data_IF_902622185196
#
_entry.id   IF_902622185196
#
_cell.length_a   1.000
_cell.length_b   1.000
_cell.length_c   1.000
_cell.angle_alpha   90.00
_cell.angle_beta   90.00
_cell.angle_gamma   90.00
#
_symmetry.space_group_name_H-M   'P 1'
#
loop_
_entity.id
_entity.type
_entity.pdbx_description
1 polymer ?
#
# COMPACT_ATOMS: atom_id res chain seq x y z
N UNK A 1 -3.69 -27.71 9.35
CA UNK A 1 -3.82 -27.48 7.72
C UNK A 1 -2.84 -26.14 7.73
N UNK A 2 -2.33 -26.26 6.37
CA UNK A 2 -2.20 -24.40 5.95
C UNK A 2 -2.33 -23.96 5.44
N UNK A 3 -2.90 -23.21 5.09
CA UNK A 3 -3.49 -21.96 4.08
C UNK A 3 -2.64 -21.51 3.22
N UNK A 4 -2.69 -21.10 1.68
CA UNK A 4 -1.38 -20.48 0.80
C UNK A 4 -1.84 -19.03 1.10
N UNK A 5 -0.64 -18.34 1.06
CA UNK A 5 -0.12 -17.08 1.50
C UNK A 5 0.58 -16.64 0.24
N UNK A 6 0.11 -15.26 -0.64
CA UNK A 6 0.67 -14.69 -1.00
C UNK A 6 1.71 -13.35 -0.80
N UNK A 7 2.62 -12.98 -1.25
CA UNK A 7 3.26 -11.69 -0.24
C UNK A 7 4.05 -10.59 -1.49
N UNK A 8 2.82 -9.85 -1.81
CA UNK A 8 3.39 -8.76 -2.70
C UNK A 8 4.21 -7.48 -1.60
N UNK A 9 5.38 -7.34 -2.36
CA UNK A 9 6.43 -6.24 -1.75
C UNK A 9 6.68 -5.52 -3.21
N UNK A 10 5.81 -3.84 -2.31
CA UNK A 10 6.46 -2.82 -3.43
C UNK A 10 7.81 -2.69 -2.53
N UNK A 11 9.22 -2.12 -3.02
CA UNK A 11 9.93 -1.76 -2.87
C UNK A 11 11.01 -0.59 -3.69
N UNK A 12 11.63 0.45 -3.42
CA UNK A 12 12.31 1.31 -4.45
C UNK A 12 13.36 0.92 -5.04
N UNK A 13 14.43 0.39 -4.13
CA UNK A 13 15.50 -0.05 -4.88
C UNK A 13 16.22 -1.94 -4.62
N UNK A 14 16.14 -1.71 -2.60
CA UNK A 14 16.39 -3.15 -2.12
C UNK A 14 15.18 -3.44 -0.99
N UNK A 15 14.26 -3.95 -0.61
CA UNK A 15 13.14 -4.14 0.06
C UNK A 15 14.19 -3.79 1.91
N UNK A 16 14.27 -2.98 2.55
CA UNK A 16 15.07 -2.61 3.95
C UNK A 16 14.61 -3.86 4.84
N UNK A 17 13.71 -4.63 4.85
CA UNK A 17 13.27 -5.42 5.91
C UNK A 17 13.01 -5.10 6.38
N UNK A 18 11.94 -6.14 7.36
CA UNK A 18 10.42 -5.99 8.20
C UNK A 18 9.55 -7.22 8.06
N UNK A 19 8.50 -7.02 8.88
CA UNK A 19 7.78 -8.04 8.63
C UNK A 19 6.70 -7.76 7.40
N UNK A 20 6.14 -9.30 7.12
CA UNK A 20 5.96 -8.94 5.53
C UNK A 20 4.76 -10.48 5.31
N UNK A 21 4.16 -10.55 6.73
CA UNK A 21 2.94 -11.37 6.48
C UNK A 21 2.81 -12.24 7.87
N UNK A 22 2.15 -13.08 7.88
CA UNK A 22 1.79 -14.43 8.99
C UNK A 22 0.94 -15.22 8.29
N UNK A 23 1.57 -16.78 9.13
CA UNK A 23 1.41 -17.83 8.44
C UNK A 23 -0.23 -18.02 9.10
N UNK A 24 -1.08 -18.10 7.70
CA UNK A 24 -2.32 -19.02 8.67
C UNK A 24 -2.40 -20.09 8.39
N UNK A 25 -2.72 -20.79 9.37
CA UNK A 25 -2.97 -22.64 9.82
C UNK A 25 -4.15 -22.70 10.91
N UNK A 26 -4.63 -23.82 10.45
CA UNK A 26 -5.90 -24.24 11.45
C UNK A 26 -5.79 -25.61 11.52
N UNK A 27 -6.19 -26.06 13.17
CA UNK A 27 -6.11 -27.02 13.34
C UNK A 27 -7.59 -27.78 13.62
N UNK A 28 -7.57 -29.27 13.93
CA UNK A 28 -8.89 -29.59 14.19
C UNK A 28 -9.06 -29.64 15.83
N UNK A 29 -7.94 -29.61 16.81
CA UNK A 29 -8.15 -29.56 18.14
C UNK A 29 -7.70 -28.15 18.57
N UNK A 30 -8.63 -27.15 19.10
CA UNK A 30 -8.55 -25.64 19.05
C UNK A 30 -7.54 -25.60 20.87
N UNK A 31 -6.83 -26.44 21.47
CA UNK A 31 -6.26 -26.56 22.23
C UNK A 31 -4.95 -26.77 21.90
N UNK A 32 -4.78 -27.38 20.69
CA UNK A 32 -2.89 -27.78 20.54
C UNK A 32 -2.45 -26.28 19.74
N UNK A 33 -1.64 -25.86 20.41
CA UNK A 33 0.14 -25.19 19.93
C UNK A 33 0.20 -25.40 18.74
N UNK A 34 0.37 -24.21 17.93
CA UNK A 34 1.22 -24.55 16.80
C UNK A 34 2.51 -24.03 17.08
N UNK A 35 3.52 -24.25 16.35
CA UNK A 35 4.60 -23.96 16.30
C UNK A 35 5.00 -24.28 14.65
N UNK A 36 6.00 -22.28 13.85
CA UNK A 36 5.97 -22.27 13.08
C UNK A 36 7.35 -22.49 12.36
N UNK A 37 8.00 -22.84 11.74
CA UNK A 37 9.51 -23.04 11.07
C UNK A 37 9.44 -23.14 9.39
N UNK A 38 10.81 -22.32 9.10
CA UNK A 38 11.57 -22.31 7.60
C UNK A 38 11.69 -24.21 7.75
N UNK A 39 11.20 -24.47 6.42
CA UNK A 39 11.55 -26.39 6.09
C UNK A 39 13.05 -26.36 5.79
N UNK A 40 13.42 -25.48 4.76
CA UNK A 40 15.48 -25.44 4.56
C UNK A 40 15.71 -23.75 4.61
N UNK A 41 15.91 -23.48 5.77
CA UNK A 41 16.66 -22.07 5.87
C UNK A 41 17.67 -21.49 5.13
N UNK A 42 18.38 -22.62 4.86
CA UNK A 42 19.53 -22.24 4.48
C UNK A 42 19.60 -22.26 2.86
N UNK A 43 18.31 -22.81 1.98
CA UNK A 43 18.15 -22.82 0.83
C UNK A 43 17.57 -20.79 0.34
N UNK A 44 17.24 -20.48 1.03
CA UNK A 44 17.35 -19.21 1.25
C UNK A 44 17.94 -18.56 1.98
N UNK A 45 19.29 -18.54 1.77
CA UNK A 45 20.28 -17.88 2.25
C UNK A 45 19.94 -17.26 3.46
N UNK A 46 19.19 -17.54 3.96
CA UNK A 46 19.01 -17.04 5.78
C UNK A 46 18.15 -15.66 5.39
N UNK A 47 17.87 -14.92 4.66
CA UNK A 47 16.78 -14.10 4.19
C UNK A 47 15.77 -13.90 4.73
N UNK A 48 14.90 -14.83 5.41
CA UNK A 48 13.75 -14.95 5.73
C UNK A 48 13.86 -15.44 6.84
N UNK A 49 12.73 -15.13 8.03
CA UNK A 49 12.83 -15.08 9.70
C UNK A 49 11.42 -15.44 9.52
N UNK A 50 11.40 -16.63 10.64
CA UNK A 50 10.03 -17.20 10.68
C UNK A 50 9.91 -16.85 12.03
N UNK A 51 8.93 -16.13 13.19
CA UNK A 51 8.47 -16.24 14.78
C UNK A 51 8.37 -17.69 15.12
N UNK A 52 8.66 -18.73 15.53
CA UNK A 52 8.69 -20.31 15.91
C UNK A 52 6.85 -20.40 16.41
N UNK A 53 6.29 -18.68 17.32
CA UNK A 53 4.63 -19.14 18.03
C UNK A 53 4.23 -18.33 17.59
N UNK A 54 3.91 -17.52 16.89
CA UNK A 54 2.83 -16.42 15.96
C UNK A 54 2.93 -16.96 14.55
N UNK A 55 3.53 -17.34 14.07
CA UNK A 55 3.94 -17.26 12.44
C UNK A 55 4.28 -16.50 11.58
N UNK A 56 4.27 -15.11 12.33
CA UNK A 56 4.92 -13.60 11.65
C UNK A 56 6.24 -14.18 11.14
N UNK A 57 6.03 -13.22 9.54
CA UNK A 57 7.05 -13.87 8.12
C UNK A 57 7.81 -12.42 8.59
N UNK A 58 9.43 -12.77 8.54
CA UNK A 58 10.37 -11.17 8.54
C UNK A 58 11.07 -11.61 6.64
N UNK A 59 11.24 -10.56 6.15
CA UNK A 59 12.51 -10.57 5.31
C UNK A 59 13.71 -10.00 6.11
N UNK A 60 14.97 -10.21 5.90
CA UNK A 60 15.95 -9.46 6.11
C UNK A 60 16.06 -8.34 5.75
N UNK A 61 17.14 -7.56 5.77
CA UNK A 61 17.34 -5.98 4.94
C UNK A 61 18.09 -6.48 4.13
N UNK A 62 18.03 -6.00 2.41
CA UNK A 62 18.66 -6.25 1.34
C UNK A 62 18.10 -7.50 0.55
N UNK A 63 16.78 -7.49 0.54
CA UNK A 63 16.28 -8.23 -0.19
C UNK A 63 15.80 -7.67 -1.07
N UNK A 64 16.48 -8.29 -3.04
CA UNK A 64 16.93 -7.80 -3.65
C UNK A 64 15.09 -8.37 -4.58
N UNK A 65 14.54 -7.34 -5.74
CA UNK A 65 13.44 -7.11 -6.24
C UNK A 65 13.22 -8.76 -7.08
N UNK A 66 12.52 -9.06 -7.13
CA UNK A 66 12.51 -10.65 -7.78
C UNK A 66 11.43 -11.67 -7.05
N UNK A 67 11.29 -12.83 -7.45
CA UNK A 67 10.75 -13.89 -6.83
C UNK A 67 11.23 -14.95 -6.15
N UNK A 68 10.75 -14.93 -5.20
CA UNK A 68 10.78 -16.10 -4.33
C UNK A 68 9.80 -16.82 -3.77
N UNK A 69 10.43 -18.03 -2.72
CA UNK A 69 9.16 -19.10 -2.56
C UNK A 69 9.76 -19.63 -1.15
N UNK A 70 9.28 -19.19 -0.15
CA UNK A 70 9.55 -20.25 1.44
C UNK A 70 8.80 -21.36 1.81
N UNK A 71 9.88 -22.33 1.58
CA UNK A 71 8.62 -23.93 1.84
C UNK A 71 8.99 -23.56 3.92
N UNK A 72 7.53 -24.02 4.63
CA UNK A 72 7.32 -23.35 6.16
C UNK A 72 7.01 -25.48 6.06
N UNK A 73 7.33 -25.17 8.05
CA UNK A 73 6.77 -26.38 7.92
C UNK A 73 6.10 -26.03 9.68
N UNK A 74 4.18 -26.70 9.35
CA UNK A 74 3.33 -26.13 11.15
C UNK A 74 3.51 -27.72 11.67
N UNK A 75 3.86 -27.63 12.95
CA UNK A 75 3.63 -28.75 13.95
C UNK A 75 2.88 -28.45 15.20
N UNK A 76 2.04 -29.51 15.40
CA UNK A 76 1.11 -29.32 16.98
C UNK A 76 1.69 -30.68 17.79
N UNK A 77 3.22 -30.40 17.54
CA UNK A 77 4.29 -31.21 18.23
C UNK A 77 3.83 -32.66 18.02
N UNK A 78 2.77 -33.12 17.29
CA UNK A 78 2.36 -34.71 17.40
C UNK A 78 2.45 -34.89 15.43
N UNK A 79 1.94 -34.16 14.91
CA UNK A 79 1.86 -33.88 13.28
C UNK A 79 2.39 -32.64 12.55
N UNK A 80 2.96 -32.96 11.27
CA UNK A 80 3.41 -32.05 10.94
C UNK A 80 2.47 -31.56 9.44
N UNK A 81 2.42 -30.24 9.13
CA UNK A 81 1.91 -29.68 8.05
C UNK A 81 2.86 -29.41 7.04
N UNK A 82 2.83 -29.02 5.72
CA UNK A 82 4.10 -28.45 4.75
C UNK A 82 2.78 -27.28 4.03
N UNK A 83 3.82 -25.87 4.10
CA UNK A 83 2.93 -25.20 3.28
C UNK A 83 3.97 -24.26 2.65
N UNK A 84 3.55 -23.35 1.31
CA UNK A 84 4.88 -22.80 0.10
C UNK A 84 3.97 -21.47 -0.05
N UNK A 85 4.91 -20.32 0.25
CA UNK A 85 4.60 -18.83 0.53
C UNK A 85 5.44 -18.37 -0.56
N UNK A 86 4.22 -17.52 -1.66
CA UNK A 86 5.23 -17.26 -2.89
C UNK A 86 5.02 -15.59 -2.52
N UNK A 87 6.74 -15.15 -2.62
CA UNK A 87 6.71 -13.16 -2.07
C UNK A 87 7.49 -12.94 -3.39
N UNK A 88 6.23 -11.88 -3.91
CA UNK A 88 7.51 -11.32 -5.24
C UNK A 88 7.62 -9.67 -4.78
N UNK A 89 8.74 -9.55 -5.27
CA UNK A 89 9.31 -7.76 -4.62
C UNK A 89 9.31 -7.00 -6.30
N UNK A 90 8.27 -6.05 -6.42
CA UNK A 90 8.60 -5.25 -7.17
C UNK A 90 8.83 -3.68 -7.30
N UNK A 91 9.86 -3.47 -8.05
CA UNK A 91 10.60 -1.28 -7.63
C UNK A 91 9.56 -0.75 -8.15
N UNK A 92 9.59 0.34 -7.20
CA UNK A 92 9.26 1.34 -7.42
C UNK A 92 10.23 2.41 -7.91
N UNK A 93 9.93 3.01 -9.22
CA UNK A 93 10.68 4.12 -9.17
C UNK A 93 10.68 5.27 -8.96
N UNK A 94 11.70 6.46 -9.21
CA UNK A 94 12.01 7.76 -8.28
C UNK A 94 10.31 8.55 -9.66
N UNK A 95 10.63 7.49 -10.74
CA UNK A 95 9.46 8.40 -11.53
C UNK A 95 7.97 8.16 -11.28
N UNK A 96 7.77 7.01 -10.90
CA UNK A 96 6.27 6.37 -10.35
C UNK A 96 5.99 7.59 -8.92
N UNK A 97 6.85 7.92 -8.31
CA UNK A 97 6.83 8.88 -7.21
C UNK A 97 6.28 10.12 -7.48
N UNK A 98 7.51 10.41 -8.26
CA UNK A 98 7.04 11.73 -8.78
C UNK A 98 5.47 12.31 -9.56
N UNK A 99 5.17 11.37 -10.46
CA UNK A 99 3.92 11.38 -10.92
C UNK A 99 2.54 10.52 -10.08
N UNK A 100 2.61 9.92 -9.15
CA UNK A 100 1.58 9.14 -8.30
C UNK A 100 0.74 10.67 -7.52
N UNK A 101 -0.48 9.71 -7.66
CA UNK A 101 -1.93 10.28 -6.64
C UNK A 101 -2.14 9.77 -6.02
N UNK A 102 -2.48 10.46 -4.61
CA UNK A 102 -2.89 9.80 -3.80
C UNK A 102 -4.54 10.50 -2.98
N UNK A 103 -5.10 9.38 -3.03
CA UNK A 103 -7.02 9.52 -2.49
C UNK A 103 -6.85 9.20 -1.05
N UNK A 104 -7.91 9.62 -0.79
CA UNK A 104 -8.31 9.10 0.78
C UNK A 104 -9.89 8.57 0.91
N UNK A 105 -9.88 7.15 0.71
CA UNK A 105 -11.27 6.11 0.75
C UNK A 105 -11.89 6.42 2.12
N UNK A 106 -12.88 6.77 2.40
CA UNK A 106 -13.61 6.61 3.74
C UNK A 106 -14.18 5.33 4.29
N UNK A 107 -14.80 5.49 5.41
CA UNK A 107 -15.58 4.44 5.80
C UNK A 107 -15.45 2.72 5.69
N UNK A 108 -14.14 3.07 5.14
CA UNK A 108 -13.73 1.33 5.57
C UNK A 108 -12.61 1.32 5.47
N UNK A 109 -12.47 -0.18 6.19
CA UNK A 109 -10.97 -0.78 6.36
C UNK A 109 -10.28 -0.90 5.87
N UNK A 110 -8.99 -0.76 5.64
CA UNK A 110 -7.87 -1.82 4.49
C UNK A 110 -8.06 -3.21 4.71
N UNK A 111 -8.31 -3.88 5.06
CA UNK A 111 -8.58 -5.22 4.94
C UNK A 111 -9.76 -5.04 3.58
N UNK A 112 -10.68 -4.65 4.11
CA UNK A 112 -11.92 -4.77 3.54
C UNK A 112 -12.33 -3.81 2.10
N UNK A 113 -11.20 -3.18 1.96
CA UNK A 113 -10.78 -2.37 0.87
C UNK A 113 -9.76 -3.49 0.11
N UNK A 114 -9.07 -4.10 0.32
CA UNK A 114 -7.87 -4.76 -0.29
C UNK A 114 -8.92 -6.15 -1.15
N UNK A 115 -9.91 -6.81 -0.15
CA UNK A 115 -10.52 -7.88 -0.18
C UNK A 115 -11.99 -7.86 -1.35
N UNK A 116 -12.67 -6.62 -1.42
CA UNK A 116 -13.71 -6.70 -1.99
C UNK A 116 -13.57 -5.38 -3.28
N UNK A 117 -12.92 -4.30 -2.91
CA UNK A 117 -12.89 -3.12 -4.15
C UNK A 117 -11.72 -2.66 -4.66
N UNK A 118 -10.43 -3.48 -4.49
CA UNK A 118 -9.32 -3.04 -4.99
C UNK A 118 -9.29 -3.30 -6.35
N UNK A 119 -9.78 -4.35 -6.83
CA UNK A 119 -9.81 -5.28 -8.05
C UNK A 119 -11.22 -3.82 -8.91
N UNK A 120 -12.31 -3.17 -8.17
CA UNK A 120 -12.86 -2.27 -9.02
C UNK A 120 -12.16 -1.26 -9.08
N UNK A 121 -11.43 -0.33 -8.10
CA UNK A 121 -10.97 0.43 -8.22
C UNK A 121 -9.60 0.56 -9.13
N UNK A 122 -9.20 -0.56 -9.68
CA UNK A 122 -7.99 -0.68 -10.40
C UNK A 122 -8.90 -0.69 -11.80
N UNK A 123 -9.77 -1.65 -12.03
CA UNK A 123 -11.03 -1.47 -13.70
C UNK A 123 -11.45 -0.36 -13.56
N UNK A 124 -12.20 0.25 -12.01
CA UNK A 124 -12.22 2.07 -12.70
C UNK A 124 -10.88 2.65 -13.51
N UNK A 125 -10.03 2.56 -12.87
CA UNK A 125 -8.70 3.57 -13.37
C UNK A 125 -8.40 3.11 -14.82
N UNK A 126 -8.56 1.46 -14.97
CA UNK A 126 -8.07 1.47 -16.47
C UNK A 126 -8.90 2.06 -17.20
N UNK A 127 -10.35 2.13 -17.11
CA UNK A 127 -11.30 2.12 -18.20
C UNK A 127 -10.94 4.22 -18.14
N UNK A 128 -10.95 4.46 -16.71
CA UNK A 128 -10.97 6.15 -17.33
C UNK A 128 -9.75 6.71 -17.74
N UNK A 129 -8.64 6.38 -17.63
CA UNK A 129 -7.44 5.95 -18.21
C UNK A 129 -6.97 5.48 -19.11
N UNK A 130 -7.67 4.49 -19.88
CA UNK A 130 -8.17 3.36 -21.09
C UNK A 130 -6.43 3.24 -21.59
N UNK A 131 -5.84 2.62 -20.02
CA UNK A 131 -4.92 1.84 -20.05
C UNK A 131 -5.28 0.51 -19.67
N UNK A 132 -3.96 -0.57 -19.85
CA UNK A 132 -4.19 -1.73 -19.09
C UNK A 132 -4.10 -2.30 -17.86
N UNK A 133 -4.64 -3.15 -17.27
CA UNK A 133 -4.98 -3.66 -15.79
C UNK A 133 -3.68 -3.48 -15.24
N UNK A 134 -2.63 -3.93 -15.19
CA UNK A 134 -1.42 -4.07 -14.87
C UNK A 134 -0.54 -2.39 -15.20
N UNK A 135 -1.08 -1.44 -15.84
CA UNK A 135 -0.66 -0.05 -15.77
C UNK A 135 -1.07 0.90 -14.46
N UNK A 136 -2.24 0.04 -13.89
CA UNK A 136 -3.17 0.95 -12.84
C UNK A 136 -1.52 0.31 -11.48
N UNK A 137 -0.53 1.01 -11.09
CA UNK A 137 0.31 0.80 -10.28
C UNK A 137 -0.41 0.98 -8.84
N UNK A 138 -0.56 0.25 -8.14
CA UNK A 138 -1.06 0.49 -6.60
C UNK A 138 0.76 0.49 -5.81
N UNK A 139 1.36 1.38 -5.13
CA UNK A 139 2.52 1.94 -4.49
C UNK A 139 2.72 1.76 -3.23
N UNK A 140 1.65 2.40 -2.51
CA UNK A 140 1.22 2.31 -0.84
C UNK A 140 -0.41 2.11 -0.62
N UNK A 141 -0.25 1.30 0.40
CA UNK A 141 -1.72 1.25 1.12
C UNK A 141 -2.06 1.65 2.56
N UNK A 142 -2.36 2.65 3.14
CA UNK A 142 -2.83 2.75 4.44
C UNK A 142 -3.55 2.65 5.21
N UNK A 143 -3.92 2.48 6.25
CA UNK A 143 -5.23 2.24 7.10
C UNK A 143 -5.01 3.66 7.57
N UNK A 144 -5.79 4.83 7.92
CA UNK A 144 -5.74 6.17 8.26
C UNK A 144 -6.99 5.82 9.64
N UNK A 145 -7.03 6.41 10.82
CA UNK A 145 -7.65 5.73 11.87
C UNK A 145 -8.11 7.40 12.71
N UNK A 146 -9.14 7.69 12.11
CA UNK A 146 -9.41 9.50 12.68
C UNK A 146 -8.95 9.20 14.62
N UNK A 147 -7.95 9.74 15.12
CA UNK A 147 -7.72 9.70 15.96
C UNK A 147 -8.83 10.52 17.22
N UNK A 148 -9.27 10.89 18.09
CA UNK A 148 -10.32 11.32 18.47
C UNK A 148 -9.77 12.75 19.50
N UNK A 149 -8.81 13.64 18.07
CA UNK A 149 -8.35 14.69 19.13
C UNK A 149 -8.66 15.80 18.28
N UNK A 150 -9.46 15.99 17.29
CA UNK A 150 -9.78 16.95 16.40
C UNK A 150 -11.11 17.54 16.89
N UNK A 151 -10.96 18.33 17.90
CA UNK A 151 -12.13 19.55 18.26
C UNK A 151 -12.35 20.51 16.65
N UNK A 152 -12.81 20.21 15.90
CA UNK A 152 -13.19 20.91 15.06
C UNK A 152 -13.68 20.35 14.13
N UNK A 153 -15.49 20.50 14.39
CA UNK A 153 -16.50 20.54 13.13
C UNK A 153 -17.63 18.99 13.19
N UNK A 154 -17.62 19.16 14.90
CA UNK A 154 -18.89 18.07 15.32
C UNK A 154 -20.21 19.14 15.08
N UNK A 155 -20.35 20.04 14.51
CA UNK A 155 -21.28 21.28 13.69
C UNK A 155 -22.65 21.15 12.68
N UNK A 156 -22.48 19.90 11.99
CA UNK A 156 -23.30 19.49 10.97
C UNK A 156 -23.61 18.07 11.50
N UNK A 157 -25.21 18.00 11.02
CA UNK A 157 -25.57 16.86 11.26
C UNK A 157 -25.71 15.96 12.75
N UNK A 158 -26.58 16.59 13.75
CA UNK A 158 -27.59 15.58 14.67
C UNK A 158 -28.89 15.15 13.44
N UNK A 159 -29.27 13.99 13.16
CA UNK A 159 -30.22 13.21 12.67
C UNK A 159 -29.83 12.18 11.38
N UNK A 160 -29.11 11.53 11.81
CA UNK A 160 -29.04 9.93 11.82
C UNK A 160 -28.14 9.02 12.36
N UNK A 161 -28.91 8.42 12.94
CA UNK A 161 -28.01 7.67 14.21
C UNK A 161 -28.68 5.88 14.08
N UNK A 162 -27.84 5.67 12.79
CA UNK A 162 -28.02 4.24 12.52
C UNK A 162 -26.76 3.69 11.42
N UNK A 163 -25.70 4.58 10.75
CA UNK A 163 -24.47 4.02 10.34
C UNK A 163 -23.02 4.43 11.11
N UNK A 164 -23.20 3.59 12.06
CA UNK A 164 -21.71 3.14 12.25
C UNK A 164 -20.73 3.27 11.19
N UNK A 165 -20.68 4.05 10.47
CA UNK A 165 -19.24 3.74 9.27
C UNK A 165 -18.17 3.73 10.32
N UNK A 166 -17.21 3.22 9.84
CA UNK A 166 -16.39 2.73 10.65
C UNK A 166 -15.38 4.38 10.67
N UNK A 167 -14.43 4.62 11.36
CA UNK A 167 -13.64 5.58 11.80
C UNK A 167 -12.30 5.58 11.07
N UNK A 168 -12.64 4.34 10.27
CA UNK A 168 -11.21 4.28 9.62
C UNK A 168 -11.68 4.48 8.15
N UNK A 169 -10.39 5.15 7.42
CA UNK A 169 -10.31 5.31 5.58
C UNK A 169 -9.38 5.00 5.37
N UNK A 170 -8.76 4.73 4.37
CA UNK A 170 -7.60 4.23 3.42
C UNK A 170 -7.32 5.27 2.74
N UNK A 171 -5.49 5.63 3.04
CA UNK A 171 -5.01 6.56 2.19
C UNK A 171 -4.34 5.38 0.75
N UNK A 172 -4.56 6.14 -0.28
CA UNK A 172 -3.97 5.03 -0.98
C UNK A 172 -3.40 5.92 -2.68
N UNK A 173 -1.92 5.29 -2.39
CA UNK A 173 -0.89 5.86 -3.47
C UNK A 173 -0.84 4.92 -4.80
N UNK A 174 -0.97 5.85 -5.72
CA UNK A 174 -0.90 4.53 -7.06
C UNK A 174 -0.40 5.99 -8.17
N UNK A 175 0.21 5.49 -9.08
CA UNK A 175 0.40 5.57 -10.55
C UNK A 175 -0.07 5.39 -11.76
N UNK A 176 -0.28 5.67 -12.70
CA UNK A 176 -0.77 5.52 -13.75
C UNK A 176 0.44 5.42 -15.14
N UNK A 177 0.86 4.11 -15.63
CA UNK A 177 1.27 3.70 -16.58
C UNK A 177 0.94 3.86 -18.13
N UNK A 178 1.70 4.61 -19.04
CA UNK A 178 1.21 4.46 -20.38
C UNK A 178 2.13 3.96 -21.25
N UNK A 179 2.00 2.73 -21.35
CA UNK A 179 2.53 1.97 -22.80
C UNK A 179 2.12 2.34 -23.55
N UNK A 180 2.98 2.69 -24.73
CA UNK A 180 2.90 3.00 -25.55
C UNK A 180 3.85 1.98 -26.94
N UNK A 181 3.00 1.07 -27.60
CA UNK A 181 3.42 0.09 -28.76
C UNK A 181 5.20 -0.15 -27.96
N UNK A 182 5.45 -1.22 -27.93
CA UNK A 182 7.14 -1.48 -27.78
C UNK A 182 8.37 -0.84 -28.20
N UNK A 183 8.39 0.39 -28.23
CA UNK A 183 9.78 0.94 -28.65
C UNK A 183 9.55 2.33 -27.76
N UNK A 184 8.50 2.31 -27.20
CA UNK A 184 9.07 3.66 -26.26
C UNK A 184 9.29 3.65 -24.74
N UNK A 185 10.08 4.75 -23.84
CA UNK A 185 10.02 4.38 -22.66
C UNK A 185 9.40 4.34 -22.23
N UNK A 186 8.86 3.62 -20.78
CA UNK A 186 7.70 3.87 -20.15
C UNK A 186 7.81 5.19 -19.56
N UNK A 187 6.66 5.17 -19.71
CA UNK A 187 5.89 6.94 -19.11
C UNK A 187 4.92 6.63 -18.11
N UNK A 188 4.80 7.73 -17.28
CA UNK A 188 3.82 7.64 -15.87
C UNK A 188 2.87 8.96 -16.34
N UNK A 189 1.35 9.17 -15.91
CA UNK A 189 0.74 10.40 -16.52
C UNK A 189 0.68 10.87 -15.37
N UNK A 190 1.61 12.46 -15.43
CA UNK A 190 1.61 13.08 -14.69
C UNK A 190 0.29 13.38 -13.60
N UNK A 191 0.86 13.96 -12.21
CA UNK A 191 -0.40 13.51 -11.23
C UNK A 191 -1.32 14.52 -11.04
N UNK A 192 -1.07 15.98 -12.02
CA UNK A 192 -2.15 16.94 -12.10
C UNK A 192 -3.00 16.71 -13.22
N UNK A 193 -2.77 16.18 -14.20
CA UNK A 193 -3.21 14.66 -15.39
C UNK A 193 -4.12 13.37 -14.48
N UNK A 194 -4.14 13.09 -13.91
CA UNK A 194 -4.34 12.32 -12.83
C UNK A 194 -5.68 12.89 -11.78
N UNK A 195 -5.02 13.92 -11.31
CA UNK A 195 -6.17 14.16 -10.73
C UNK A 195 -7.24 15.13 -11.30
N UNK A 196 -6.95 16.24 -12.30
CA UNK A 196 -8.21 16.82 -13.14
C UNK A 196 -9.27 15.39 -13.39
N UNK A 197 -8.69 14.56 -14.46
CA UNK A 197 -9.36 13.62 -14.76
C UNK A 197 -10.12 12.42 -13.79
N UNK A 198 -9.78 12.25 -12.40
CA UNK A 198 -10.49 11.96 -11.61
C UNK A 198 -11.39 13.22 -11.07
N UNK A 199 -11.36 14.23 -10.67
CA UNK A 199 -12.40 15.26 -10.03
C UNK A 199 -13.08 15.56 -10.70
N UNK A 200 -12.78 15.47 -12.34
CA UNK A 200 -13.99 15.66 -13.45
C UNK A 200 -14.71 14.50 -13.72
N UNK A 201 -14.57 13.16 -13.48
CA UNK A 201 -15.21 12.15 -13.51
C UNK A 201 -15.69 11.62 -11.79
N UNK A 202 -15.63 12.36 -10.73
CA UNK A 202 -15.73 11.78 -9.59
C UNK A 202 -16.95 10.87 -9.17
N UNK A 203 -18.25 11.07 -9.57
CA UNK A 203 -19.37 10.61 -10.14
C UNK A 203 -19.13 9.13 -10.07
N UNK A 204 -19.05 9.39 -11.53
CA UNK A 204 -18.31 7.66 -11.95
C UNK A 204 -17.65 7.15 -11.97
N UNK A 205 -16.54 7.44 -10.85
CA UNK A 205 -15.20 6.40 -10.09
C UNK A 205 -15.78 6.16 -8.98
N UNK A 206 -16.71 6.87 -8.31
CA UNK A 206 -17.19 6.48 -6.81
C UNK A 206 -18.16 5.15 -7.07
N UNK A 207 -19.25 5.80 -8.18
CA UNK A 207 -20.40 4.69 -8.11
C UNK A 207 -19.51 3.74 -8.90
N UNK A 208 -18.44 3.02 -9.64
CA UNK A 208 -17.78 2.01 -10.33
C UNK A 208 -16.65 1.49 -9.16
N UNK A 209 -16.87 2.14 -8.28
CA UNK A 209 -15.51 1.65 -7.23
C UNK A 209 -17.00 1.31 -5.90
N UNK A 210 -17.95 1.72 -5.51
CA UNK A 210 -19.04 1.60 -4.54
C UNK A 210 -18.35 2.41 -3.22
N UNK A 211 -18.00 3.31 -3.73
CA UNK A 211 -16.89 4.07 -2.22
C UNK A 211 -16.86 5.64 -2.39
N UNK A 212 -17.01 6.21 -1.72
CA UNK A 212 -16.67 7.67 -1.69
C UNK A 212 -15.07 8.19 -1.59
N UNK A 213 -14.72 8.65 -2.09
CA UNK A 213 -13.37 9.26 -1.98
C UNK A 213 -13.10 10.89 -2.41
N UNK A 214 -12.14 11.44 -1.66
CA UNK A 214 -11.41 13.06 -1.62
C UNK A 214 -9.62 12.31 -2.37
N UNK A 215 -8.89 13.37 -2.94
CA UNK A 215 -8.11 13.69 -3.18
C UNK A 215 -6.93 13.86 -1.86
N UNK A 216 -5.94 13.31 -1.15
CA UNK A 216 -5.07 14.29 -0.47
C UNK A 216 -4.21 15.01 -0.82
N UNK A 217 -4.84 16.92 -1.05
CA UNK A 217 -3.20 17.85 -1.12
C UNK A 217 -3.92 18.42 -0.25
N UNK A 218 -2.94 18.60 0.65
CA UNK A 218 -2.77 19.60 1.73
C UNK A 218 -1.96 20.61 1.66
N UNK A 219 -1.57 20.82 -0.08
CA UNK A 219 -0.62 21.91 -0.47
C UNK A 219 -1.36 23.57 0.31
N UNK A 220 -2.70 23.21 -0.10
CA UNK A 220 -3.11 24.77 0.48
C UNK A 220 -3.02 25.25 1.78
N UNK A 221 -2.70 24.64 2.77
CA UNK A 221 -2.92 24.74 4.23
C UNK A 221 -1.43 24.52 4.77
N UNK A 222 -0.73 23.99 4.12
CA UNK A 222 0.82 23.72 4.70
C UNK A 222 1.79 24.43 4.10
N UNK A 223 1.38 24.65 3.22
CA UNK A 223 2.41 25.73 2.29
C UNK A 223 2.01 27.21 2.55
N UNK A 224 1.04 27.58 3.46
CA UNK A 224 0.88 29.08 3.81
C UNK A 224 1.59 29.05 4.70
N UNK A 225 2.20 28.72 5.50
CA UNK A 225 3.34 28.97 6.91
C UNK A 225 4.78 28.68 6.12
N UNK A 226 4.75 28.41 4.98
CA UNK A 226 6.21 27.72 4.74
C UNK A 226 6.34 29.23 3.69
N UNK A 227 7.90 30.26 4.28
CA UNK A 227 7.87 30.97 3.33
C UNK A 227 9.41 30.96 2.40
N UNK A 228 9.46 30.88 1.33
CA UNK A 228 10.39 30.52 0.83
C UNK A 228 10.99 32.03 0.27
N UNK A 229 12.34 32.69 0.42
CA UNK A 229 12.85 33.75 0.04
C UNK A 229 13.31 33.53 -1.65
N UNK A 230 13.59 32.59 -2.24
CA UNK A 230 14.05 32.22 -3.56
C UNK A 230 13.44 30.86 -4.16
N UNK A 231 12.05 30.65 -3.80
CA UNK A 231 11.54 29.87 -4.68
C UNK A 231 9.78 29.79 -4.17
N UNK A 232 9.10 28.51 -4.29
CA UNK A 232 8.10 28.68 -4.06
C UNK A 232 7.74 27.18 -3.32
N UNK A 233 6.64 27.03 -2.29
CA UNK A 233 6.37 26.05 -1.37
C UNK A 233 6.19 24.89 -2.18
N UNK A 234 6.76 23.92 -2.24
CA UNK A 234 5.84 22.49 -3.30
C UNK A 234 5.58 21.35 -2.02
N UNK A 235 4.53 20.66 -2.41
CA UNK A 235 4.06 19.01 -1.58
C UNK A 235 4.84 18.63 -3.20
N UNK A 236 5.74 17.50 -2.07
CA UNK A 236 6.23 16.66 -3.02
C UNK A 236 5.84 15.14 -2.38
N UNK A 237 5.47 14.02 -2.99
CA UNK A 237 5.25 12.69 -2.33
C UNK A 237 6.49 11.84 -2.08
N UNK A 238 6.61 11.33 -0.88
CA UNK A 238 7.58 10.80 -0.39
C UNK A 238 7.27 9.58 0.27
N UNK A 239 8.25 8.17 -0.41
CA UNK A 239 8.01 7.02 0.90
C UNK A 239 8.88 6.40 1.53
N UNK A 240 9.39 6.14 2.39
CA UNK A 240 9.87 6.31 3.93
C UNK A 240 9.58 4.92 4.04
N UNK A 241 11.54 4.28 4.06
CA UNK A 241 11.78 2.78 3.61
C UNK A 241 12.35 2.87 5.26
N UNK A 242 11.77 3.78 6.58
CA UNK A 242 12.22 3.54 7.68
C UNK A 242 10.80 3.00 7.98
N UNK A 243 9.72 3.33 7.88
CA UNK A 243 8.48 2.26 7.91
C UNK A 243 8.07 1.91 6.76
N UNK A 244 7.91 0.76 7.22
CA UNK A 244 7.14 -0.29 6.81
C UNK A 244 5.97 -0.81 6.98
N UNK A 245 4.77 -0.47 5.99
CA UNK A 245 3.38 -0.87 5.78
C UNK A 245 3.37 -2.85 5.54
N UNK A 246 2.63 -3.26 6.08
CA UNK A 246 1.99 -4.22 5.78
C UNK A 246 0.57 -4.72 5.83
N UNK A 247 -0.43 -5.26 4.83
CA UNK A 247 -1.94 -4.86 5.28
C UNK A 247 -2.38 -6.36 4.66
N UNK A 248 -2.73 -7.23 5.77
CA UNK A 248 -3.34 -8.75 5.50
C UNK A 248 -4.64 -8.26 4.41
N UNK A 249 -5.03 -9.03 3.85
CA UNK A 249 -5.88 -9.70 3.00
C UNK A 249 -6.37 -11.17 3.22
N UNK A 250 -7.46 -11.68 2.77
CA UNK A 250 -8.10 -13.07 2.56
C UNK A 250 -6.74 -13.90 1.65
N UNK A 251 -6.33 -13.07 0.17
CA UNK A 251 -5.82 -13.69 -0.53
C UNK A 251 -3.93 -13.29 -0.38
N UNK A 252 -3.65 -12.34 0.21
CA UNK A 252 -2.78 -11.98 -0.23
C UNK A 252 -2.29 -10.75 0.95
N UNK A 253 -0.84 -10.66 1.35
CA UNK A 253 -0.42 -9.79 2.18
C UNK A 253 0.40 -8.94 0.65
N UNK A 254 0.02 -7.25 1.20
CA UNK A 254 0.58 -6.30 0.50
C UNK A 254 1.90 -5.78 1.37
N UNK A 255 2.95 -5.30 0.96
CA UNK A 255 3.97 -4.72 1.71
C UNK A 255 4.35 -3.93 1.00
N UNK A 256 4.47 -2.40 1.59
CA UNK A 256 4.97 -1.06 0.96
C UNK A 256 5.68 -0.11 1.82
N UNK A 257 6.71 1.01 2.06
CA UNK A 257 6.75 1.68 2.23
C UNK A 257 5.90 2.67 2.66
N UNK A 258 6.06 3.34 4.00
CA UNK A 258 4.71 4.35 4.29
C UNK A 258 5.07 5.70 3.14
N UNK A 259 4.21 5.63 2.76
CA UNK A 259 3.97 7.25 2.26
C UNK A 259 3.50 8.09 2.70
N UNK A 260 3.81 9.41 2.39
CA UNK A 260 3.94 10.98 3.05
C UNK A 260 4.15 11.78 2.06
N UNK A 261 3.08 13.11 2.47
CA UNK A 261 3.52 14.27 2.14
C UNK A 261 4.49 15.08 2.85
N UNK A 262 5.58 15.74 2.36
CA UNK A 262 6.45 16.68 2.39
C UNK A 262 6.17 18.00 1.91
N UNK A 263 6.38 19.59 2.59
CA UNK A 263 6.36 20.52 2.31
C UNK A 263 8.03 20.91 2.37
N UNK A 264 8.45 21.36 1.25
CA UNK A 264 9.21 22.34 1.54
C UNK A 264 9.72 23.47 0.05
N UNK A 265 10.55 24.11 -0.27
CA UNK A 265 10.84 25.47 -1.08
C UNK A 265 11.71 24.86 -1.96
N UNK A 266 11.20 25.00 -3.37
CA UNK A 266 11.60 24.19 -4.33
C UNK A 266 12.07 26.20 -4.99
N UNK A 267 13.38 25.62 -4.56
CA UNK A 267 14.19 27.08 -4.85
C UNK A 267 14.50 27.10 -6.37
N UNK A 268 14.68 28.31 -7.21
CA UNK A 268 15.25 28.58 -8.43
C UNK A 268 16.82 28.56 -8.40
N UNK A 269 16.92 28.30 -9.99
CA UNK A 269 18.18 27.31 -10.27
C UNK A 269 19.81 28.48 -9.52
N UNK A 270 20.57 28.22 -8.85
CA UNK A 270 21.57 29.01 -8.28
C UNK A 270 21.49 29.29 -6.84
N UNK A 271 20.28 28.72 -6.40
CA UNK A 271 19.47 29.05 -4.26
C UNK A 271 19.46 27.93 -3.81
N UNK A 272 19.74 26.72 -4.51
CA UNK A 272 19.78 24.97 -3.76
C UNK A 272 20.87 24.74 -2.82
N UNK A 273 21.32 25.38 -2.05
CA UNK A 273 22.33 25.18 -1.27
C UNK A 273 22.56 24.55 0.38
#
# INVERSE_FOLDING_TARGET
KVHPLTIAINSLDHFPGGLIGQINATDDDPFDKLTFSLTNPEENQNIFAIDSNEGFIRALPGLDIGKYQINITVSDEKFQSFGMIEIEVVPITESMIENAMVIRIYSIKVQDFLNNYLKNFIRSMKTLFKVHTNDVIVLSVQEVIASSTTTATQRYRRNDEHLLTSDTSVSLMFAITINDNDNNPVHHLNRETIRAKLLENKYFVENQIGLSFDELSLQRSQCQDIKCEHGECREELYLSENQITYVVSQKFTFVSPYHEFRFGCACNTGFGG
#
